data_IF_297564613338
#
_entry.id   IF_297564613338
#
_cell.length_a   1.000
_cell.length_b   1.000
_cell.length_c   1.000
_cell.angle_alpha   90.00
_cell.angle_beta   90.00
_cell.angle_gamma   90.00
#
_symmetry.space_group_name_H-M   'P 1'
#
loop_
_entity.id
_entity.type
_entity.pdbx_description
1 polymer ?
#
# COMPACT_ATOMS: atom_id res chain seq x y z
N UNK A 1 20.31 36.34 8.68
CA UNK A 1 20.66 34.98 8.77
C UNK A 1 19.60 34.36 8.61
N UNK A 2 19.02 33.51 7.41
CA UNK A 2 18.05 32.56 8.03
C UNK A 2 17.40 31.53 6.51
N UNK A 3 17.32 32.35 5.07
CA UNK A 3 17.37 31.71 4.18
C UNK A 3 18.15 30.83 2.92
N UNK A 4 19.36 31.18 3.25
CA UNK A 4 20.53 30.37 2.59
C UNK A 4 21.27 29.58 3.34
N UNK A 5 21.01 28.79 4.47
CA UNK A 5 21.36 27.71 5.05
C UNK A 5 19.94 26.69 5.12
N UNK A 6 18.93 27.29 4.96
CA UNK A 6 17.90 26.12 4.76
C UNK A 6 17.72 25.69 3.11
N UNK A 7 17.70 26.54 2.34
CA UNK A 7 18.29 26.16 0.65
C UNK A 7 19.37 25.07 1.02
N UNK A 8 20.55 25.17 1.62
CA UNK A 8 21.66 24.33 1.50
C UNK A 8 21.17 22.96 2.25
N UNK A 9 20.51 23.01 3.20
CA UNK A 9 20.03 21.66 4.06
C UNK A 9 19.23 21.01 3.22
N UNK A 10 17.84 21.51 2.52
CA UNK A 10 16.84 20.99 1.09
C UNK A 10 17.72 20.67 0.28
N UNK A 11 18.90 21.40 -0.35
CA UNK A 11 19.80 20.43 -1.62
C UNK A 11 20.48 19.06 -0.98
N UNK A 12 20.99 19.12 0.24
CA UNK A 12 21.96 17.94 0.59
C UNK A 12 20.93 16.53 1.02
N UNK A 13 19.74 16.41 1.15
CA UNK A 13 19.07 15.70 1.10
C UNK A 13 17.96 15.41 0.02
N UNK A 14 18.43 15.90 -1.59
CA UNK A 14 17.54 15.89 -2.75
C UNK A 14 17.94 14.50 -3.23
N UNK A 15 19.09 14.22 -3.43
CA UNK A 15 20.02 13.25 -3.92
C UNK A 15 19.60 11.87 -3.42
N UNK A 16 18.84 11.46 -2.31
CA UNK A 16 18.77 10.11 -1.49
C UNK A 16 17.25 10.33 -1.73
N UNK A 17 16.42 10.03 -2.96
CA UNK A 17 15.47 9.58 -2.49
C UNK A 17 14.96 7.77 -2.74
N UNK A 18 14.12 7.11 -2.41
CA UNK A 18 13.51 5.58 -2.52
C UNK A 18 12.55 5.51 -3.56
N UNK A 19 12.38 6.40 -4.42
CA UNK A 19 11.77 6.50 -5.55
C UNK A 19 11.97 6.79 -6.91
N UNK A 20 12.19 5.60 -7.91
CA UNK A 20 12.83 5.49 -9.16
C UNK A 20 11.61 5.62 -10.07
N UNK A 21 11.82 6.34 -10.97
CA UNK A 21 10.88 6.12 -12.36
C UNK A 21 9.97 7.66 -12.26
N UNK A 22 8.54 7.09 -12.79
CA UNK A 22 7.41 8.37 -12.91
C UNK A 22 6.80 8.60 -11.57
N UNK A 23 6.52 10.12 -11.41
CA UNK A 23 5.61 10.38 -10.12
C UNK A 23 4.38 9.69 -10.13
N UNK A 24 4.41 9.65 -8.53
CA UNK A 24 3.17 8.87 -7.99
C UNK A 24 2.13 9.82 -7.45
N UNK A 25 1.05 9.48 -7.31
CA UNK A 25 0.04 10.29 -6.40
C UNK A 25 0.59 11.25 -5.40
N UNK A 26 1.19 10.66 -4.80
CA UNK A 26 1.67 11.27 -3.90
C UNK A 26 3.03 12.60 -4.08
N UNK A 27 3.20 12.04 -5.28
CA UNK A 27 4.61 13.27 -5.54
C UNK A 27 3.90 14.18 -5.90
N UNK A 28 2.66 14.50 -6.44
CA UNK A 28 2.16 15.85 -7.13
C UNK A 28 1.77 16.22 -5.71
N UNK A 29 1.93 15.90 -4.28
CA UNK A 29 1.42 16.75 -3.30
C UNK A 29 2.66 17.37 -2.55
N UNK A 30 3.77 16.05 -2.70
CA UNK A 30 4.81 16.19 -1.56
C UNK A 30 6.50 16.20 -2.54
N UNK A 31 7.19 17.33 -2.44
CA UNK A 31 8.03 17.08 -2.97
C UNK A 31 9.46 15.81 -2.43
N UNK A 32 9.84 15.03 -3.42
CA UNK A 32 11.13 14.46 -3.85
C UNK A 32 12.09 14.36 -2.60
N UNK A 33 12.02 13.60 -1.63
CA UNK A 33 13.44 13.96 -0.74
C UNK A 33 13.28 12.80 0.26
N UNK A 34 14.11 12.74 1.21
CA UNK A 34 14.61 11.95 2.23
C UNK A 34 13.82 12.32 3.16
N UNK A 35 13.33 13.13 3.28
CA UNK A 35 11.96 13.71 4.90
C UNK A 35 10.95 13.20 3.91
N UNK A 36 10.41 13.39 3.03
CA UNK A 36 9.33 13.06 2.50
C UNK A 36 9.02 11.57 2.39
N UNK A 37 10.20 10.63 1.89
CA UNK A 37 10.04 9.31 1.97
C UNK A 37 9.89 8.82 3.43
N UNK A 38 11.15 9.32 4.68
CA UNK A 38 10.25 8.80 5.83
C UNK A 38 8.85 9.11 6.42
N UNK A 39 8.55 10.16 5.94
CA UNK A 39 7.04 10.15 6.47
C UNK A 39 6.32 9.67 5.86
N UNK A 40 6.35 9.64 4.62
CA UNK A 40 4.92 8.49 3.69
C UNK A 40 5.19 7.15 4.14
N UNK A 41 6.42 6.54 4.49
CA UNK A 41 6.99 5.44 4.59
C UNK A 41 5.76 5.14 6.34
N UNK A 42 6.06 5.98 6.93
CA UNK A 42 5.61 6.06 8.36
C UNK A 42 3.74 6.31 8.42
N UNK A 43 3.43 6.85 7.38
CA UNK A 43 2.11 7.33 7.39
C UNK A 43 1.73 6.06 6.85
N UNK A 44 2.49 5.20 5.47
CA UNK A 44 1.39 4.34 4.84
C UNK A 44 1.38 2.87 6.16
N UNK A 45 2.90 2.72 7.03
CA UNK A 45 2.84 2.09 7.98
C UNK A 45 1.61 2.30 9.09
N UNK A 46 1.33 3.06 9.73
CA UNK A 46 0.70 3.77 10.38
C UNK A 46 -1.08 3.51 10.01
N UNK A 47 -1.18 4.14 8.63
CA UNK A 47 -2.79 3.68 8.06
C UNK A 47 -2.96 2.09 8.04
N UNK A 48 -2.00 1.18 7.38
CA UNK A 48 -1.98 -0.69 7.54
C UNK A 48 -2.38 -0.47 8.89
N UNK A 49 -1.53 0.07 9.57
CA UNK A 49 -2.15 -0.57 11.45
C UNK A 49 -3.43 -0.23 11.41
N UNK A 50 -3.79 1.11 11.49
CA UNK A 50 -5.47 1.28 11.89
C UNK A 50 -6.05 0.74 10.83
N UNK A 51 -6.02 0.46 9.82
CA UNK A 51 -6.72 -0.28 9.00
C UNK A 51 -6.63 -1.92 9.25
N UNK A 52 -5.98 -2.41 9.88
CA UNK A 52 -5.51 -3.92 10.60
C UNK A 52 -6.93 -4.11 11.59
N UNK A 53 -7.31 -2.85 11.97
CA UNK A 53 -8.54 -2.99 13.04
C UNK A 53 -9.55 -3.30 12.53
N UNK A 54 -10.06 -2.81 11.18
CA UNK A 54 -11.16 -3.16 10.21
C UNK A 54 -11.30 -4.64 10.43
N UNK A 55 -12.24 -5.36 10.89
CA UNK A 55 -11.97 -6.67 11.06
C UNK A 55 -13.28 -7.27 10.72
N UNK A 56 -13.06 -7.98 9.76
CA UNK A 56 -14.73 -8.96 9.81
C UNK A 56 -13.98 -10.50 10.28
N UNK A 57 -14.78 -11.04 11.68
CA UNK A 57 -14.20 -11.99 11.49
C UNK A 57 -14.46 -13.36 10.98
N UNK A 58 -12.87 -14.55 10.74
CA UNK A 58 -13.11 -14.97 9.49
C UNK A 58 -11.98 -16.25 10.54
N UNK A 59 -11.97 -17.17 9.49
CA UNK A 59 -11.43 -18.69 10.05
C UNK A 59 -10.35 -18.73 8.45
N UNK A 60 -9.18 -19.95 8.53
CA UNK A 60 -8.31 -19.44 9.64
C UNK A 60 -7.47 -18.46 10.28
N UNK A 61 -7.90 -16.84 9.13
CA UNK A 61 -7.14 -15.90 9.54
C UNK A 61 -8.31 -15.04 9.51
N UNK A 62 -8.33 -13.77 10.66
CA UNK A 62 -9.20 -12.90 9.98
C UNK A 62 -9.12 -11.92 8.97
N UNK A 63 -10.74 -11.96 7.93
CA UNK A 63 -10.37 -11.01 7.01
C UNK A 63 -10.38 -9.43 7.37
N UNK A 64 -9.26 -8.62 8.15
CA UNK A 64 -9.07 -7.68 7.80
C UNK A 64 -8.28 -6.28 7.12
N UNK A 65 -8.49 -4.84 7.35
CA UNK A 65 -8.08 -3.78 6.21
C UNK A 65 -6.57 -3.94 5.66
N UNK A 66 -5.99 -4.83 6.94
CA UNK A 66 -3.98 -5.06 6.41
C UNK A 66 -4.08 -4.82 5.09
N UNK A 67 -4.58 -5.68 4.22
CA UNK A 67 -4.19 -5.70 2.36
C UNK A 67 -4.88 -4.57 1.48
N UNK A 68 -6.01 -4.28 2.15
CA UNK A 68 -6.16 -2.98 1.96
C UNK A 68 -4.99 -1.74 1.94
N UNK A 69 -4.30 -1.45 2.81
CA UNK A 69 -3.51 -0.14 3.62
C UNK A 69 -2.52 -0.81 2.62
N UNK A 70 -1.96 -2.01 2.22
CA UNK A 70 -1.25 -2.39 1.34
C UNK A 70 -1.18 -1.63 -0.51
N UNK A 71 -2.20 -2.04 -0.71
CA UNK A 71 -2.64 -1.65 -1.90
C UNK A 71 -3.09 -0.40 -2.02
N UNK A 72 -3.55 0.48 -0.93
CA UNK A 72 -3.08 1.84 -0.68
C UNK A 72 -1.96 2.38 -0.65
N UNK A 73 -0.99 1.89 0.15
CA UNK A 73 0.58 2.46 0.05
C UNK A 73 1.31 2.35 -1.22
N UNK A 74 1.25 1.26 -2.09
CA UNK A 74 1.03 0.66 -3.69
C UNK A 74 0.83 2.02 -4.18
N UNK A 75 -0.76 1.78 -4.67
CA UNK A 75 -0.79 3.04 -5.31
C UNK A 75 -0.78 4.17 -5.55
N UNK A 76 -0.55 4.24 -4.11
CA UNK A 76 -0.17 6.23 -3.72
C UNK A 76 2.10 6.69 -3.85
N UNK A 77 2.51 5.75 -3.32
CA UNK A 77 3.60 5.98 -2.74
C UNK A 77 4.80 4.97 -3.69
N UNK A 78 3.97 4.21 -4.45
CA UNK A 78 5.31 3.53 -4.89
C UNK A 78 5.64 2.16 -4.96
N UNK A 79 6.68 1.73 -5.89
CA UNK A 79 7.40 0.51 -4.83
C UNK A 79 7.66 0.57 -4.08
N UNK A 80 8.70 1.33 -4.04
CA UNK A 80 9.90 0.87 -2.53
C UNK A 80 9.10 1.74 -1.61
N UNK A 81 8.55 3.11 -1.63
CA UNK A 81 8.24 2.97 -0.55
C UNK A 81 7.24 2.68 0.10
N UNK A 82 6.28 2.00 -0.41
CA UNK A 82 5.37 0.86 0.08
C UNK A 82 5.71 -0.44 0.07
N UNK A 83 6.65 -0.69 -0.13
CA UNK A 83 7.23 -2.34 0.56
C UNK A 83 7.84 -1.62 1.60
N UNK A 84 8.76 -1.18 1.46
CA UNK A 84 9.74 -0.11 3.06
C UNK A 84 8.32 0.27 3.85
N UNK A 85 7.31 0.73 3.72
CA UNK A 85 6.05 0.38 4.71
C UNK A 85 5.75 -0.41 5.25
N UNK A 86 5.58 -1.53 4.84
CA UNK A 86 4.92 -3.03 4.86
C UNK A 86 5.82 -3.60 5.78
N UNK A 87 7.38 -3.89 5.56
CA UNK A 87 8.61 -3.78 6.26
C UNK A 87 8.67 -3.42 7.42
N UNK A 88 8.26 -1.73 7.71
CA UNK A 88 7.71 -1.10 8.95
C UNK A 88 6.75 -1.99 9.43
N UNK A 89 5.85 -2.33 9.08
CA UNK A 89 4.70 -2.24 9.40
C UNK A 89 4.30 -3.22 10.19
N UNK A 90 5.36 -4.50 9.73
CA UNK A 90 6.08 -5.85 10.18
C UNK A 90 6.56 -5.51 11.01
N UNK A 91 7.53 -4.86 11.10
CA UNK A 91 8.83 -4.66 12.00
C UNK A 91 8.24 -4.29 13.68
N UNK A 92 7.00 -3.37 13.40
CA UNK A 92 6.24 -2.65 14.67
C UNK A 92 5.70 -3.60 15.25
N UNK A 93 5.15 -4.89 14.86
CA UNK A 93 4.29 -6.17 15.00
C UNK A 93 5.16 -6.77 15.70
N UNK A 94 6.78 -7.13 14.89
CA UNK A 94 7.30 -7.82 15.66
C UNK A 94 7.96 -7.60 16.92
N UNK A 95 8.50 -6.59 17.18
CA UNK A 95 8.79 -4.98 18.18
C UNK A 95 7.89 -5.35 19.56
N UNK A 96 6.27 -5.93 19.32
CA UNK A 96 5.11 -5.80 20.54
C UNK A 96 4.24 -4.87 20.14
N UNK A 97 4.16 -4.01 19.06
CA UNK A 97 3.42 -2.94 19.23
C UNK A 97 1.92 -3.71 18.85
N UNK A 98 1.06 -3.44 19.14
CA UNK A 98 -0.31 -3.80 19.00
C UNK A 98 -1.11 -3.28 17.31
N UNK A 99 -0.33 -3.80 16.22
CA UNK A 99 -0.65 -3.68 15.20
C UNK A 99 -1.48 -4.59 14.07
N UNK A 100 -0.97 -5.68 14.52
CA UNK A 100 -2.19 -6.90 13.84
C UNK A 100 -3.27 -6.78 14.07
N UNK A 101 -3.99 -7.77 13.43
CA UNK A 101 -6.24 -7.89 13.57
C UNK A 101 -5.94 -8.44 15.05
N UNK A 102 -7.25 -7.73 15.37
CA UNK A 102 -8.25 -8.24 17.34
C UNK A 102 -6.67 -7.83 17.94
N UNK A 103 -6.01 -7.13 18.09
CA UNK A 103 -5.01 -6.48 19.06
C UNK A 103 -4.22 -6.94 19.81
N UNK A 104 -3.35 -8.09 18.86
CA UNK A 104 -2.22 -8.59 18.91
C UNK A 104 -0.91 -7.70 18.24
N UNK A 105 0.06 -8.07 19.40
CA UNK A 105 0.88 -7.59 18.77
C UNK A 105 2.87 -8.59 19.37
N UNK A 106 3.62 -8.74 19.02
CA UNK A 106 4.86 -9.86 19.20
C UNK A 106 4.19 -11.00 17.95
N UNK A 107 6.27 -11.84 18.66
CA UNK A 107 6.06 -13.17 17.40
C UNK A 107 5.06 -14.02 17.62
N UNK A 108 4.63 -14.42 19.44
CA UNK A 108 3.85 -15.00 19.97
C UNK A 108 2.49 -15.17 19.15
N UNK A 109 2.21 -13.40 18.62
CA UNK A 109 0.63 -13.04 18.08
C UNK A 109 0.95 -13.30 16.42
N UNK A 110 1.88 -13.87 15.62
CA UNK A 110 2.27 -14.07 14.30
C UNK A 110 1.81 -15.62 14.49
N UNK A 111 0.75 -15.98 13.62
CA UNK A 111 0.41 -17.50 13.64
C UNK A 111 0.36 -18.08 12.76
N UNK A 112 1.28 -19.23 12.53
CA UNK A 112 2.43 -19.86 11.10
C UNK A 112 1.48 -19.01 9.84
N UNK A 113 -0.52 -19.47 9.85
CA UNK A 113 -0.81 -19.15 8.97
C UNK A 113 -0.54 -17.28 8.06
N UNK A 114 -0.46 -16.80 9.45
CA UNK A 114 -0.95 -15.30 9.19
C UNK A 114 0.67 -14.73 8.24
N UNK A 115 1.83 -15.40 8.95
CA UNK A 115 2.82 -15.07 8.67
C UNK A 115 3.52 -15.08 7.29
N UNK A 116 2.13 -15.93 6.21
CA UNK A 116 2.44 -15.82 4.41
C UNK A 116 1.69 -15.07 4.34
N UNK A 117 0.39 -14.28 4.54
CA UNK A 117 -0.24 -12.97 4.24
C UNK A 117 0.56 -12.04 4.49
N UNK A 118 1.57 -12.08 5.83
CA UNK A 118 2.08 -10.52 5.99
C UNK A 118 3.19 -10.83 5.42
N UNK A 119 4.07 -11.53 4.72
CA UNK A 119 4.72 -11.72 3.34
C UNK A 119 4.42 -11.49 2.29
N UNK A 120 2.80 -11.65 1.93
CA UNK A 120 2.33 -11.39 0.64
C UNK A 120 2.12 -9.56 0.96
N UNK A 121 1.89 -9.06 1.50
CA UNK A 121 1.26 -7.66 2.05
C UNK A 121 2.74 -6.83 1.25
N UNK A 122 4.10 -7.62 1.55
CA UNK A 122 5.33 -6.80 1.28
C UNK A 122 5.46 -6.15 -0.23
N UNK A 123 5.03 -7.80 -0.63
CA UNK A 123 5.12 -8.23 -2.25
C UNK A 123 4.04 -7.46 -3.16
N UNK A 124 2.88 -7.55 -2.15
CA UNK A 124 1.40 -6.95 -2.80
C UNK A 124 1.88 -5.08 -3.25
N UNK A 125 2.42 -4.58 -2.12
CA UNK A 125 2.48 -3.30 -1.73
C UNK A 125 3.54 -2.65 -2.63
N UNK A 126 5.07 -4.01 -3.01
CA UNK A 126 5.97 -3.40 -3.97
C UNK A 126 5.15 -3.75 -5.88
N UNK A 127 4.34 -4.65 -6.10
CA UNK A 127 3.97 -4.90 -6.85
C UNK A 127 3.10 -3.79 -7.55
N UNK A 128 2.21 -3.39 -6.98
CA UNK A 128 1.13 -2.64 -7.15
C UNK A 128 1.81 -1.27 -7.55
N UNK A 129 2.56 -0.77 -6.58
CA UNK A 129 3.48 0.58 -7.02
C UNK A 129 4.48 0.75 -8.01
N UNK A 130 5.06 -0.98 -8.43
CA UNK A 130 5.59 -0.68 -9.58
C UNK A 130 4.61 -0.45 -10.88
N UNK A 131 3.31 -1.13 -11.27
CA UNK A 131 2.67 -0.97 -11.46
C UNK A 131 1.59 0.16 -11.49
N UNK A 132 1.67 0.94 -10.66
CA UNK A 132 1.14 2.74 -10.25
C UNK A 132 2.52 3.73 -11.18
N UNK A 133 3.24 3.28 -10.82
CA UNK A 133 4.74 4.01 -11.80
C UNK A 133 4.62 4.11 -13.05
N UNK A 134 4.04 2.78 -13.52
CA UNK A 134 3.94 3.10 -14.97
C UNK A 134 2.89 3.20 -15.63
N UNK A 135 1.56 4.10 -14.59
CA UNK A 135 0.55 4.41 -14.94
C UNK A 135 -0.61 3.80 -15.22
N UNK A 136 -0.65 2.94 -14.65
CA UNK A 136 -1.93 1.76 -14.86
C UNK A 136 -3.19 2.00 -13.71
N UNK A 137 -2.45 3.07 -12.89
CA UNK A 137 -3.47 4.05 -11.45
C UNK A 137 -3.80 4.38 -12.37
N UNK A 138 -3.93 5.19 -13.58
CA UNK A 138 -4.68 6.69 -14.10
C UNK A 138 -6.31 6.30 -14.74
N UNK A 139 -6.00 4.80 -15.40
CA UNK A 139 -7.52 4.54 -16.28
C UNK A 139 -8.21 3.58 -14.72
N UNK A 140 -9.45 3.75 -14.83
CA UNK A 140 -10.37 2.65 -13.87
C UNK A 140 -10.43 1.26 -13.95
N UNK A 141 -10.11 1.08 -15.37
CA UNK A 141 -9.87 -0.65 -15.71
C UNK A 141 -8.44 -1.06 -15.40
N UNK A 142 -7.96 0.05 -15.80
CA UNK A 142 -6.32 -0.79 -15.33
C UNK A 142 -5.74 -0.62 -13.82
N UNK A 143 -6.65 0.38 -13.31
CA UNK A 143 -6.52 0.69 -11.54
C UNK A 143 -6.94 -0.53 -10.86
N UNK A 144 -8.37 -0.91 -11.59
CA UNK A 144 -8.65 -2.43 -10.57
C UNK A 144 -8.18 -3.21 -11.06
N UNK A 145 -7.68 -3.54 -12.40
CA UNK A 145 -6.84 -5.17 -12.59
C UNK A 145 -5.55 -4.85 -11.74
N UNK A 146 -4.93 -3.67 -11.80
CA UNK A 146 -3.67 -3.47 -10.55
C UNK A 146 -4.37 -4.14 -9.30
N UNK A 147 -4.99 -3.68 -8.73
CA UNK A 147 -5.62 -3.78 -7.50
C UNK A 147 -6.09 -5.28 -6.97
N UNK A 148 -6.94 -5.65 -7.91
CA UNK A 148 -7.38 -7.02 -8.29
C UNK A 148 -5.79 -8.42 -8.10
N UNK A 149 -4.81 -7.82 -9.24
CA UNK A 149 -3.68 -8.54 -8.81
C UNK A 149 -3.22 -8.41 -7.96
N UNK A 150 -2.90 -7.71 -7.20
CA UNK A 150 -2.31 -7.20 -5.60
C UNK A 150 -3.23 -8.01 -4.83
N UNK A 151 -4.45 -7.70 -4.85
CA UNK A 151 -4.77 -9.08 -4.09
C UNK A 151 -5.13 -10.20 -3.92
N UNK A 152 -5.12 -10.57 -5.19
CA UNK A 152 -4.70 -11.80 -5.81
C UNK A 152 -3.62 -12.74 -5.20
N UNK A 153 -2.17 -11.82 -5.23
CA UNK A 153 -1.02 -12.21 -4.84
C UNK A 153 -1.08 -12.47 -3.51
N UNK A 154 -1.44 -11.31 -2.41
CA UNK A 154 -1.48 -11.33 -1.16
C UNK A 154 -2.34 -12.50 -0.44
N UNK A 155 -3.33 -12.80 -1.21
CA UNK A 155 -4.43 -14.15 -1.07
C UNK A 155 -3.49 -15.29 -1.07
N UNK A 156 -2.69 -15.63 -2.60
CA UNK A 156 -2.03 -16.77 -2.95
C UNK A 156 -0.56 -17.12 -1.86
N UNK A 157 0.19 -15.86 -1.48
CA UNK A 157 0.73 -16.37 -0.65
C UNK A 157 0.79 -16.80 0.68
N UNK A 158 -0.42 -16.08 0.78
CA UNK A 158 -1.33 -16.85 2.34
C UNK A 158 -1.78 -17.85 2.23
N UNK A 159 -2.49 -18.64 1.01
CA UNK A 159 -2.79 -20.07 0.89
C UNK A 159 -1.75 -20.82 0.54
N UNK A 160 -0.66 -19.99 0.03
CA UNK A 160 0.73 -21.69 -0.16
C UNK A 160 1.27 -21.85 0.96
N UNK A 161 1.34 -20.77 1.55
CA UNK A 161 1.86 -21.05 3.14
C UNK A 161 0.95 -21.72 3.67
N UNK A 162 -0.07 -22.09 3.90
CA UNK A 162 -0.99 -22.58 4.72
C UNK A 162 -0.91 -23.87 4.04
N UNK A 163 -0.55 -24.20 2.59
CA UNK A 163 -0.61 -25.74 2.20
C UNK A 163 0.82 -26.30 2.65
N UNK A 164 1.98 -25.44 2.42
CA UNK A 164 2.74 -25.61 3.05
C UNK A 164 3.23 -25.75 4.53
N UNK A 165 2.43 -25.61 5.38
CA UNK A 165 2.23 -25.31 6.90
C UNK A 165 2.47 -27.05 7.43
N UNK A 166 3.14 -27.44 8.50
CA UNK A 166 3.51 -28.77 9.34
C UNK A 166 1.46 -28.84 9.35
N UNK A 167 0.73 -29.94 9.04
CA UNK A 167 -0.85 -30.21 9.16
C UNK A 167 -1.48 -29.15 8.49
N UNK A 168 -0.95 -28.52 7.65
CA UNK A 168 -2.21 -28.21 6.17
C UNK A 168 -2.33 -28.78 4.97
N UNK A 169 -3.62 -28.96 4.96
CA UNK A 169 -4.02 -29.42 3.40
C UNK A 169 -4.20 -28.90 2.13
N UNK A 170 -4.45 -28.76 1.41
CA UNK A 170 -4.68 -27.80 0.30
C UNK A 170 -6.30 -27.23 -0.19
N UNK A 171 -7.16 -28.54 0.14
CA UNK A 171 -8.63 -28.79 1.08
C UNK A 171 -8.97 -27.78 1.64
N UNK A 172 -7.72 -27.73 2.82
CA UNK A 172 -8.70 -26.51 3.86
C UNK A 172 -8.27 -24.95 2.97
N UNK A 173 -7.02 -25.05 2.53
CA UNK A 173 -6.76 -23.61 1.42
C UNK A 173 -7.58 -23.03 0.35
N UNK A 174 -8.44 -23.75 -0.31
CA UNK A 174 -9.18 -23.87 -1.06
C UNK A 174 -10.78 -23.61 -0.54
N UNK A 175 -11.23 -24.31 0.65
CA UNK A 175 -12.12 -24.06 0.86
C UNK A 175 -12.35 -22.58 1.86
N UNK A 176 -11.21 -22.19 3.17
CA UNK A 176 -11.23 -21.36 2.97
C UNK A 176 -10.72 -19.77 2.30
N UNK A 177 -10.31 -20.09 0.91
CA UNK A 177 -10.00 -19.09 0.21
C UNK A 177 -10.95 -18.36 -0.33
N UNK A 178 -12.06 -19.17 -0.87
CA UNK A 178 -13.42 -19.21 -1.41
C UNK A 178 -14.50 -18.02 -0.62
N UNK A 179 -14.19 -18.12 0.68
CA UNK A 179 -15.04 -17.22 1.58
C UNK A 179 -14.40 -16.05 1.86
N UNK A 180 -13.43 -16.00 1.52
CA UNK A 180 -11.90 -14.55 2.23
C UNK A 180 -12.15 -14.08 0.62
N UNK A 181 -12.28 -14.77 -0.27
CA UNK A 181 -12.43 -14.13 -2.05
C UNK A 181 -12.82 -13.09 -2.03
N UNK A 182 -14.34 -13.10 -1.96
CA UNK A 182 -14.99 -12.13 -2.16
C UNK A 182 -14.72 -10.67 -1.90
N UNK A 183 -14.67 -10.45 -0.33
CA UNK A 183 -14.00 -9.27 0.10
C UNK A 183 -12.74 -8.73 0.00
N UNK A 184 -11.99 -9.96 -0.11
CA UNK A 184 -10.31 -9.65 -0.59
C UNK A 184 -10.24 -8.98 -1.98
N UNK A 185 -10.86 -9.78 -2.67
CA UNK A 185 -10.51 -9.91 -4.16
C UNK A 185 -11.25 -9.11 -5.00
N UNK A 186 -12.53 -8.78 -4.65
CA UNK A 186 -13.60 -7.72 -5.50
C UNK A 186 -13.60 -6.37 -4.52
N UNK A 187 -14.35 -6.52 -3.32
CA UNK A 187 -14.63 -5.44 -2.80
C UNK A 187 -13.53 -4.26 -2.37
N UNK A 188 -12.56 -4.86 -1.62
CA UNK A 188 -11.31 -3.79 -1.45
C UNK A 188 -10.47 -3.67 -2.81
N UNK A 189 -10.12 -4.13 -3.78
CA UNK A 189 -9.80 -3.57 -4.70
C UNK A 189 -10.70 -2.86 -5.69
N UNK A 190 -11.66 -3.14 -5.59
CA UNK A 190 -13.09 -2.06 -6.15
C UNK A 190 -12.85 -0.75 -5.15
N UNK A 191 -13.05 -0.42 -3.77
CA UNK A 191 -12.67 0.79 -2.72
C UNK A 191 -11.66 1.33 -2.80
N UNK A 192 -10.48 0.78 -3.58
CA UNK A 192 -9.05 1.33 -3.53
C UNK A 192 -9.09 1.79 -4.49
N UNK A 193 -9.80 1.27 -5.80
CA UNK A 193 -9.73 1.99 -6.92
C UNK A 193 -10.45 3.26 -7.34
N UNK A 194 -11.35 2.94 -6.78
CA UNK A 194 -12.55 4.53 -6.86
C UNK A 194 -11.92 5.68 -6.14
N UNK A 195 -11.14 5.14 -4.61
CA UNK A 195 -9.87 6.10 -4.06
C UNK A 195 -8.70 6.96 -4.78
N UNK A 196 -7.84 6.10 -5.53
CA UNK A 196 -6.83 6.16 -6.13
C UNK A 196 -7.11 7.20 -7.56
N UNK A 197 -8.12 6.60 -7.73
CA UNK A 197 -8.86 6.98 -9.39
C UNK A 197 -9.58 8.45 -9.20
N UNK A 198 -10.26 8.65 -7.91
CA UNK A 198 -10.50 10.03 -7.35
C UNK A 198 -9.71 10.95 -7.37
N UNK A 199 -8.58 10.39 -6.60
CA UNK A 199 -7.10 11.10 -6.43
C UNK A 199 -6.51 12.08 -7.22
N UNK A 200 -6.56 11.02 -8.42
CA UNK A 200 -5.94 11.51 -10.19
C UNK A 200 -7.10 12.80 -10.27
N UNK A 201 -7.99 12.19 -10.67
CA UNK A 201 -9.42 13.41 -11.27
C UNK A 201 -9.06 14.73 -10.45
N UNK A 202 -9.05 14.77 -9.24
CA UNK A 202 -8.83 16.16 -8.62
C UNK A 202 -6.89 16.77 -8.73
N UNK A 203 -6.13 16.10 -9.08
CA UNK A 203 -4.77 16.67 -9.79
C UNK A 203 -5.23 16.52 -11.15
N UNK A 204 -5.56 16.35 -11.93
CA UNK A 204 -6.20 16.59 -13.44
C UNK A 204 -6.73 18.03 -13.61
N UNK A 205 -7.40 17.65 -12.92
CA UNK A 205 -8.55 18.92 -12.73
C UNK A 205 -8.02 20.20 -12.33
N UNK A 206 -7.16 20.12 -11.43
CA UNK A 206 -6.15 21.53 -10.33
C UNK A 206 -5.10 21.78 -11.93
N UNK A 207 -4.18 20.59 -12.56
CA UNK A 207 -3.78 20.85 -13.95
C UNK A 207 -3.89 21.60 -14.82
N UNK A 208 -5.22 21.45 -15.22
CA UNK A 208 -6.36 22.12 -16.20
C UNK A 208 -6.77 23.58 -15.66
N UNK A 209 -7.08 23.65 -14.41
CA UNK A 209 -7.32 24.96 -14.23
C UNK A 209 -5.96 25.78 -14.56
N UNK A 210 -4.80 25.25 -14.11
CA UNK A 210 -3.95 26.28 -14.23
C UNK A 210 -3.27 26.28 -15.46
N UNK A 211 -3.13 25.58 -16.43
CA UNK A 211 -3.17 25.75 -17.73
C UNK A 211 -4.02 26.51 -18.89
N UNK A 212 -4.94 26.75 -18.21
CA UNK A 212 -6.30 27.57 -18.53
C UNK A 212 -6.18 29.18 -18.08
N UNK A 213 -5.63 29.12 -16.48
CA UNK A 213 -5.09 30.95 -16.40
C UNK A 213 -4.12 31.20 -16.40
N UNK A 214 -2.77 30.69 -17.10
CA UNK A 214 -1.49 30.77 -18.20
C UNK A 214 -1.49 31.25 -19.49
N UNK A 215 -3.08 30.83 -19.94
CA UNK A 215 -3.09 31.21 -21.19
C UNK A 215 -3.72 32.68 -21.24
N UNK A 216 -4.69 33.10 -20.05
CA UNK A 216 -5.45 34.01 -19.97
C UNK A 216 -4.44 35.15 -19.48
N UNK A 217 -3.54 34.96 -18.87
CA UNK A 217 -2.60 36.02 -18.86
C UNK A 217 -1.68 36.66 -20.03
N UNK A 218 -1.22 35.44 -20.71
CA UNK A 218 -0.67 35.48 -22.22
C UNK A 218 -1.04 35.66 -23.30
N UNK A 219 -2.30 36.05 -22.94
CA UNK A 219 -3.30 36.75 -24.16
C UNK A 219 -3.82 38.07 -24.15
#
# INVERSE_FOLDING_TARGET
MGRRELSRTRAAFSGYTLVFGRPTLADRFFERGLLSDVVLVFAAAALTAILAHVVIPGWPVPVSGQSMGALLAGGTLGAMRAAVSMVLYLGMAIAGLPVLPSSGGGIEHITLPMAGYLLGLVVTAALVGWLAQRSWDRRLSRAFLTFLVGSTIALLFGSLWLALAPGGSMGDALQHGLAVLLPEVLLKPALVTIIIASGWRVVDTEDRRRAAADLAVRG
#
